data_IF_107563881461
#
_entry.id   IF_107563881461
#
_cell.length_a   1.000
_cell.length_b   1.000
_cell.length_c   1.000
_cell.angle_alpha   90.00
_cell.angle_beta   90.00
_cell.angle_gamma   90.00
#
_symmetry.space_group_name_H-M   'P 1'
#
loop_
_entity.id
_entity.type
_entity.pdbx_description
1 polymer ?
#
# COMPACT_ATOMS: atom_id res chain seq x y z
N UNK A 1 -10.20 19.53 -1.56
CA UNK A 1 -8.86 19.31 -1.64
C UNK A 1 -8.96 17.72 -0.98
N UNK A 2 -9.51 17.04 -0.94
CA UNK A 2 -9.56 15.78 -0.40
C UNK A 2 -9.70 14.45 -1.09
N UNK A 3 -9.38 14.74 -2.35
CA UNK A 3 -9.56 13.52 -3.25
C UNK A 3 -8.56 12.05 -2.92
N UNK A 4 -7.50 12.26 -2.56
CA UNK A 4 -6.60 11.48 -1.81
C UNK A 4 -6.96 10.89 -0.81
N UNK A 5 -8.09 10.90 0.40
CA UNK A 5 -8.76 11.19 1.51
C UNK A 5 -9.94 9.88 1.23
N UNK A 6 -10.70 10.80 -0.23
CA UNK A 6 -12.08 9.31 -0.62
C UNK A 6 -11.24 8.46 -1.11
N UNK A 7 -10.55 8.11 -1.80
CA UNK A 7 -9.67 7.13 -2.21
C UNK A 7 -9.65 5.85 -1.20
N UNK A 8 -8.44 6.61 -0.31
CA UNK A 8 -8.43 5.73 0.93
C UNK A 8 -9.53 5.61 1.52
N UNK A 9 -10.19 6.38 1.87
CA UNK A 9 -11.56 6.06 2.46
C UNK A 9 -12.55 5.03 2.28
N UNK A 10 -12.58 5.39 0.59
CA UNK A 10 -13.72 4.23 -0.11
C UNK A 10 -12.56 2.88 -0.05
N UNK A 11 -11.20 2.51 -0.22
CA UNK A 11 -10.88 1.40 -0.28
C UNK A 11 -10.68 1.00 1.44
N UNK A 12 -10.09 1.18 2.46
CA UNK A 12 -10.87 1.28 3.36
C UNK A 12 -11.98 0.52 3.73
N UNK A 13 -13.41 1.54 3.47
CA UNK A 13 -14.23 0.47 3.67
C UNK A 13 -14.55 -0.84 2.53
N UNK A 14 -14.25 -0.63 1.45
CA UNK A 14 -14.36 -1.85 0.67
C UNK A 14 -13.32 -3.25 1.57
N UNK A 15 -12.00 -2.59 1.81
CA UNK A 15 -11.61 -3.90 2.47
C UNK A 15 -11.88 -4.38 3.78
N UNK A 16 -13.18 -3.30 4.87
CA UNK A 16 -14.17 -3.72 5.99
C UNK A 16 -14.79 -3.92 5.57
N UNK A 17 -15.58 -4.07 4.80
CA UNK A 17 -17.17 -5.04 3.99
C UNK A 17 -16.76 -6.04 3.99
N UNK A 18 -15.84 -6.91 3.87
CA UNK A 18 -16.10 -8.55 3.58
C UNK A 18 -16.33 -9.01 5.12
N UNK A 19 -17.02 -9.60 5.17
CA UNK A 19 -17.73 -10.27 6.62
C UNK A 19 -16.52 -11.20 6.81
N UNK A 20 -16.11 -11.39 8.69
CA UNK A 20 -15.04 -11.94 8.64
C UNK A 20 -15.84 -13.55 9.13
N UNK A 21 -15.58 -14.58 8.63
CA UNK A 21 -15.90 -15.86 8.85
C UNK A 21 -14.51 -16.20 9.90
N UNK A 22 -15.03 -16.85 11.06
CA UNK A 22 -13.95 -17.15 12.09
C UNK A 22 -13.06 -18.46 11.92
N UNK A 23 -13.42 -19.17 10.73
CA UNK A 23 -12.70 -20.45 11.18
C UNK A 23 -12.29 -21.30 9.83
N UNK A 24 -11.06 -20.27 9.48
CA UNK A 24 -10.25 -21.08 9.43
C UNK A 24 -8.62 -20.45 9.70
N UNK A 25 -8.37 -21.33 9.72
CA UNK A 25 -6.64 -21.72 10.29
C UNK A 25 -5.45 -21.71 8.79
N UNK A 26 -5.12 -20.86 8.35
CA UNK A 26 -4.18 -20.71 7.72
C UNK A 26 -4.53 -19.94 6.03
N UNK A 27 -3.48 -18.80 6.06
CA UNK A 27 -3.52 -17.70 4.65
C UNK A 27 -5.04 -17.27 4.52
N UNK A 28 -5.40 -16.35 6.00
CA UNK A 28 -6.49 -15.30 5.57
C UNK A 28 -5.33 -14.28 5.08
N UNK A 29 -5.53 -13.93 3.83
CA UNK A 29 -5.21 -12.60 3.41
C UNK A 29 -5.87 -11.04 3.64
N UNK A 30 -6.34 -11.27 5.33
CA UNK A 30 -6.71 -10.05 5.90
C UNK A 30 -5.60 -8.81 6.58
N UNK A 31 -5.60 -8.19 5.54
CA UNK A 31 -4.86 -7.22 5.78
C UNK A 31 -5.15 -6.10 6.60
N UNK A 32 -4.64 -6.45 7.82
CA UNK A 32 -4.74 -5.88 9.12
C UNK A 32 -4.60 -4.25 9.46
N UNK A 33 -5.61 -3.32 9.11
CA UNK A 33 -5.56 -1.94 9.46
C UNK A 33 -4.51 -1.72 10.44
N UNK A 34 -3.63 -1.83 11.12
CA UNK A 34 -2.62 -1.46 11.93
C UNK A 34 -2.74 0.10 11.70
N UNK A 35 -3.06 0.73 12.23
CA UNK A 35 -3.28 1.68 13.09
C UNK A 35 -2.43 1.86 14.21
N UNK A 36 -1.32 2.10 14.16
CA UNK A 36 -0.20 1.64 15.35
C UNK A 36 1.41 2.27 14.79
N UNK A 37 1.16 3.44 14.66
CA UNK A 37 2.21 4.87 15.48
C UNK A 37 1.35 4.97 16.63
N UNK A 38 1.15 4.14 17.64
CA UNK A 38 1.64 4.58 18.86
C UNK A 38 2.94 5.21 19.05
N UNK A 39 3.05 6.61 19.27
CA UNK A 39 4.05 7.03 19.69
C UNK A 39 4.68 6.83 21.06
N UNK A 40 5.54 4.90 20.95
CA UNK A 40 5.87 4.66 22.02
C UNK A 40 8.37 5.02 21.75
N UNK A 41 7.80 6.09 22.79
CA UNK A 41 9.06 6.90 22.87
C UNK A 41 10.00 5.74 23.59
N UNK A 42 11.51 5.71 22.87
CA UNK A 42 12.59 4.95 23.21
C UNK A 42 12.54 3.40 22.51
N UNK A 43 13.79 3.21 21.85
CA UNK A 43 14.49 2.17 21.33
C UNK A 43 14.16 1.20 20.51
N UNK A 44 14.72 1.79 19.03
CA UNK A 44 15.09 0.55 18.23
C UNK A 44 13.84 -0.65 17.65
N UNK A 45 13.07 -0.09 18.08
CA UNK A 45 11.20 -1.03 17.46
C UNK A 45 11.26 -0.34 16.00
N UNK A 46 12.17 0.39 15.32
CA UNK A 46 11.93 0.09 13.63
C UNK A 46 11.72 -0.28 12.59
N UNK A 47 10.35 -0.70 12.49
CA UNK A 47 10.06 -1.95 11.50
C UNK A 47 11.05 -1.84 10.29
N UNK A 48 11.26 -3.37 10.08
CA UNK A 48 11.85 -3.37 8.51
C UNK A 48 11.62 -2.61 7.79
N UNK A 49 12.57 -1.69 7.50
CA UNK A 49 11.60 -0.66 6.12
C UNK A 49 10.64 0.13 6.18
N UNK A 50 9.53 0.28 5.39
CA UNK A 50 8.24 0.28 5.38
C UNK A 50 7.28 -0.82 5.21
N UNK A 51 7.79 -1.45 5.91
CA UNK A 51 6.76 -3.15 5.76
C UNK A 51 5.60 -2.62 6.58
N UNK A 52 4.21 -3.17 5.54
CA UNK A 52 3.28 -3.06 6.48
C UNK A 52 2.51 -1.14 6.34
N UNK A 53 3.20 -0.28 6.02
CA UNK A 53 3.10 0.73 5.72
C UNK A 53 2.12 1.50 4.70
N UNK A 54 0.85 2.27 4.66
CA UNK A 54 0.49 2.29 3.49
C UNK A 54 1.25 4.06 2.86
N UNK A 55 1.56 4.28 1.68
CA UNK A 55 1.25 5.37 1.14
C UNK A 55 0.93 6.08 0.31
N UNK A 56 0.73 7.53 0.57
CA UNK A 56 -0.17 8.27 -0.14
C UNK A 56 0.07 9.27 -0.98
N UNK A 57 -0.15 9.31 -2.46
CA UNK A 57 0.51 9.85 -3.63
C UNK A 57 -0.61 10.87 -4.05
N UNK A 58 -0.51 12.24 -4.40
CA UNK A 58 -1.04 12.86 -5.52
C UNK A 58 -0.83 12.42 -7.17
N UNK A 59 0.12 11.93 -7.64
CA UNK A 59 0.29 11.62 -8.77
C UNK A 59 0.87 10.20 -8.74
N UNK A 60 0.92 9.48 -9.97
CA UNK A 60 1.25 8.23 -9.60
C UNK A 60 3.16 8.32 -9.64
N UNK A 61 3.95 7.45 -8.96
CA UNK A 61 5.15 7.05 -8.88
C UNK A 61 5.53 6.97 -10.04
N UNK A 62 6.99 8.11 -10.95
CA UNK A 62 7.40 7.20 -11.92
C UNK A 62 8.56 5.98 -11.41
N UNK A 63 8.71 5.54 -13.18
CA UNK A 63 9.72 4.25 -12.91
C UNK A 63 10.25 4.06 -12.10
N UNK A 64 11.30 5.01 -11.43
CA UNK A 64 12.34 5.03 -10.32
C UNK A 64 11.75 4.87 -8.75
N UNK A 65 10.64 5.86 -8.62
CA UNK A 65 10.32 5.80 -7.57
C UNK A 65 9.19 4.83 -7.06
N UNK A 66 8.99 4.07 -8.60
CA UNK A 66 7.92 2.72 -8.18
C UNK A 66 8.75 1.90 -7.83
N UNK A 67 9.90 1.76 -8.27
CA UNK A 67 11.40 0.52 -7.84
C UNK A 67 11.30 0.78 -6.59
N UNK A 68 11.64 2.16 -6.16
CA UNK A 68 12.28 2.40 -5.22
C UNK A 68 11.25 1.61 -3.77
N UNK A 69 9.89 2.34 -4.17
CA UNK A 69 9.24 1.54 -2.91
C UNK A 69 8.90 0.32 -2.83
N UNK A 70 8.99 -0.86 -4.09
CA UNK A 70 9.24 -2.12 -4.01
C UNK A 70 10.38 -2.29 -2.97
N UNK A 71 11.85 -1.33 -2.81
CA UNK A 71 13.05 -2.24 -2.21
C UNK A 71 12.40 -1.20 -0.74
N UNK A 72 11.58 -0.66 -0.61
CA UNK A 72 11.09 -0.35 0.62
C UNK A 72 10.38 -1.11 1.37
N UNK A 73 9.55 -2.20 0.46
CA UNK A 73 8.74 -2.95 0.86
C UNK A 73 7.48 -2.61 1.53
N UNK A 74 6.81 -1.82 0.99
CA UNK A 74 5.60 -0.85 1.19
C UNK A 74 4.52 -2.17 1.04
N UNK A 75 3.25 -1.71 1.93
CA UNK A 75 2.16 -3.09 2.01
C UNK A 75 1.45 -2.34 0.44
N UNK A 76 0.76 -0.64 0.66
CA UNK A 76 0.37 -0.64 -0.14
C UNK A 76 0.42 1.03 -0.69
N UNK A 77 -0.05 1.36 -1.94
CA UNK A 77 0.23 2.85 -2.40
C UNK A 77 -1.36 3.06 -3.04
N UNK A 78 -2.08 4.57 -2.53
CA UNK A 78 -2.81 5.03 -3.25
C UNK A 78 -2.64 6.52 -4.00
N UNK A 79 -2.88 6.39 -4.88
CA UNK A 79 -2.77 7.68 -6.06
C UNK A 79 -4.22 8.16 -6.80
N UNK A 80 -3.66 9.56 -7.40
CA UNK A 80 -5.22 10.10 -7.76
C UNK A 80 -5.05 10.34 -8.99
N UNK A 81 -3.72 10.68 -9.64
CA UNK A 81 -3.88 11.29 -11.10
C UNK A 81 -2.67 9.92 -11.62
N UNK A 82 -2.71 9.75 -12.50
CA UNK A 82 -2.09 8.93 -13.50
C UNK A 82 -0.54 9.74 -14.28
N UNK A 83 0.41 9.48 -14.41
CA UNK A 83 1.63 10.20 -14.72
C UNK A 83 1.91 9.85 -16.14
N UNK A 84 2.00 10.34 -17.23
CA UNK A 84 2.38 9.63 -18.52
C UNK A 84 3.93 8.76 -18.48
N UNK A 85 5.10 9.28 -17.69
CA UNK A 85 6.19 8.63 -17.27
C UNK A 85 5.60 7.41 -15.65
N UNK A 86 4.63 7.17 -15.31
CA UNK A 86 4.38 6.07 -14.02
C UNK A 86 4.50 4.95 -14.46
N UNK A 87 5.32 4.34 -13.61
CA UNK A 87 5.83 3.14 -13.34
C UNK A 87 4.31 2.15 -12.90
N UNK A 88 3.34 2.51 -12.79
CA UNK A 88 2.49 1.32 -12.04
C UNK A 88 1.55 1.20 -13.52
N UNK A 89 1.02 2.15 -14.00
CA UNK A 89 -0.32 2.56 -15.06
C UNK A 89 0.70 1.66 -16.54
N UNK A 90 2.17 2.08 -16.89
CA UNK A 90 2.82 1.36 -17.96
C UNK A 90 3.31 0.21 -17.30
N UNK A 91 3.82 -0.25 -16.77
CA UNK A 91 4.67 -1.22 -16.43
C UNK A 91 4.29 -2.45 -14.99
N UNK A 92 3.43 -1.95 -14.89
CA UNK A 92 3.14 -2.97 -13.66
C UNK A 92 3.22 -3.40 -12.35
N UNK A 93 4.74 -2.56 -12.04
CA UNK A 93 6.00 -2.94 -11.47
C UNK A 93 5.51 -3.39 -10.57
N UNK A 94 4.45 -2.90 -9.76
CA UNK A 94 3.78 -3.41 -8.16
C UNK A 94 3.14 -5.07 -8.28
N UNK A 95 3.18 -5.76 -9.87
CA UNK A 95 2.83 -6.72 -9.30
C UNK A 95 3.71 -7.52 -10.52
N UNK A 96 4.78 -7.48 -10.90
CA UNK A 96 5.50 -7.72 -12.00
C UNK A 96 6.34 -8.95 -10.74
N UNK A 97 5.94 -10.43 -11.41
CA UNK A 97 6.23 -11.97 -10.81
C UNK A 97 8.61 -12.04 -11.03
N UNK A 98 8.56 -11.62 -11.81
CA UNK A 98 10.16 -11.08 -11.35
C UNK A 98 10.99 -10.22 -10.19
N UNK A 99 9.75 -9.58 -9.68
CA UNK A 99 10.45 -8.77 -8.53
C UNK A 99 10.30 -10.00 -7.16
N UNK A 100 11.16 -9.40 -6.43
CA UNK A 100 10.80 -10.00 -5.13
C UNK A 100 9.98 -9.35 -4.00
N UNK A 101 9.48 -8.33 -4.54
CA UNK A 101 8.49 -8.05 -3.45
C UNK A 101 7.03 -7.40 -4.35
N UNK A 102 5.79 -7.22 -3.92
CA UNK A 102 5.07 -7.19 -4.73
C UNK A 102 3.89 -6.01 -3.67
N UNK A 103 3.14 -5.30 -4.08
CA UNK A 103 2.59 -4.46 -3.51
C UNK A 103 1.10 -3.77 -4.05
N UNK A 104 -0.07 -3.88 -3.37
CA UNK A 104 -1.33 -3.13 -3.88
C UNK A 104 -1.49 -1.78 -4.37
N UNK A 105 -1.09 -1.46 -5.28
CA UNK A 105 -1.66 0.24 -5.93
C UNK A 105 -3.60 0.23 -6.16
N UNK A 106 -3.77 1.43 -5.75
CA UNK A 106 -4.77 1.75 -5.89
C UNK A 106 -5.14 3.15 -6.58
N UNK A 107 -6.19 3.14 -7.44
CA UNK A 107 -6.10 4.63 -8.31
C UNK A 107 -7.64 5.55 -7.68
N UNK A 108 -7.36 6.42 -7.84
CA UNK A 108 -9.18 6.85 -8.20
C UNK A 108 -9.45 6.69 -9.33
#
# INVERSE_FOLDING_TARGET
MNCIALVADREVARLTAEPIDDNNTGESNSVPVKRSHELCEDRDVGGYLCEGLDVFAVREPCVMCTMALVHSRIGRLFFVEQSPSGGISRYAMHSHKALNHNFTAFSA
#
